data_IF_156202983669
#
_entry.id   IF_156202983669
#
_cell.length_a   1.000
_cell.length_b   1.000
_cell.length_c   1.000
_cell.angle_alpha   90.00
_cell.angle_beta   90.00
_cell.angle_gamma   90.00
#
_symmetry.space_group_name_H-M   'P 1'
#
loop_
_entity.id
_entity.type
_entity.pdbx_description
1 polymer ?
#
# COMPACT_ATOMS: atom_id res chain seq x y z
N UNK A 1 -28.94 -13.17 33.68
CA UNK A 1 -27.61 -12.33 33.61
C UNK A 1 -27.79 -11.36 32.14
N UNK A 2 -27.17 -12.54 31.19
CA UNK A 2 -27.11 -11.58 29.97
C UNK A 2 -28.40 -10.82 29.22
N UNK A 3 -29.32 -11.08 29.57
CA UNK A 3 -30.35 -10.34 29.03
C UNK A 3 -30.85 -9.00 29.87
N UNK A 4 -30.72 -9.79 31.02
CA UNK A 4 -30.59 -8.20 31.93
C UNK A 4 -29.21 -7.31 31.64
N UNK A 5 -28.18 -7.66 31.15
CA UNK A 5 -27.10 -6.50 30.83
C UNK A 5 -27.74 -6.47 29.56
N UNK A 6 -28.40 -6.88 28.82
CA UNK A 6 -29.14 -6.37 27.37
C UNK A 6 -29.86 -5.10 28.11
N UNK A 7 -31.35 -5.65 28.94
CA UNK A 7 -32.24 -4.72 28.84
C UNK A 7 -31.56 -3.39 29.57
N UNK A 8 -30.48 -3.13 30.64
CA UNK A 8 -29.79 -2.36 31.24
C UNK A 8 -28.70 -0.91 30.03
N UNK A 9 -28.31 -1.91 29.09
CA UNK A 9 -27.27 -1.11 27.67
C UNK A 9 -28.85 -0.51 26.91
N UNK A 10 -29.38 -1.10 26.52
CA UNK A 10 -30.54 -0.67 25.63
C UNK A 10 -31.35 0.70 26.63
N UNK A 11 -31.35 0.45 27.57
CA UNK A 11 -32.48 1.97 28.81
C UNK A 11 -31.10 2.71 28.97
N UNK A 12 -29.93 2.96 29.19
CA UNK A 12 -28.62 3.32 29.30
C UNK A 12 -28.33 4.20 27.67
N UNK A 13 -28.66 3.54 26.47
CA UNK A 13 -28.39 3.92 24.69
C UNK A 13 -29.72 4.68 24.89
N UNK A 14 -30.70 4.47 25.33
CA UNK A 14 -32.29 5.32 24.71
C UNK A 14 -31.96 6.35 25.30
N UNK A 15 -31.11 6.54 26.98
CA UNK A 15 -31.61 7.60 27.76
C UNK A 15 -30.23 8.31 27.08
N UNK A 16 -29.38 8.26 26.93
CA UNK A 16 -28.14 9.00 26.12
C UNK A 16 -28.67 9.68 24.85
N UNK A 17 -29.15 9.15 24.11
CA UNK A 17 -30.33 9.16 22.95
C UNK A 17 -30.87 10.63 22.41
N UNK A 18 -31.83 9.97 24.22
CA UNK A 18 -32.85 11.33 24.49
C UNK A 18 -32.37 12.79 25.10
N UNK A 19 -31.05 12.64 25.60
CA UNK A 19 -30.37 13.99 25.91
C UNK A 19 -28.95 13.74 25.59
N UNK A 20 -28.64 13.51 24.33
CA UNK A 20 -27.70 14.14 23.65
C UNK A 20 -27.96 15.72 22.84
N UNK A 21 -27.47 16.48 23.16
CA UNK A 21 -27.29 18.02 23.32
C UNK A 21 -25.86 17.63 21.83
N UNK A 22 -26.04 18.34 20.13
CA UNK A 22 -25.43 18.53 19.35
C UNK A 22 -25.19 20.23 19.07
N UNK A 23 -24.18 20.49 19.45
CA UNK A 23 -23.79 21.43 19.32
C UNK A 23 -23.25 21.72 17.94
N UNK A 24 -24.52 22.73 16.99
CA UNK A 24 -24.16 22.58 15.72
C UNK A 24 -22.24 23.20 15.31
N UNK A 25 -21.28 22.73 14.60
CA UNK A 25 -20.12 23.08 14.80
C UNK A 25 -20.30 24.07 13.68
N UNK A 26 -19.39 25.42 13.54
CA UNK A 26 -19.31 25.89 12.61
C UNK A 26 -18.96 25.42 11.44
N UNK A 27 -19.43 25.19 9.80
CA UNK A 27 -19.34 24.29 8.88
C UNK A 27 -17.70 25.17 8.63
N UNK A 28 -17.61 26.13 8.39
CA UNK A 28 -15.98 26.79 8.11
C UNK A 28 -14.96 26.19 8.99
N UNK A 29 -15.56 25.99 10.41
CA UNK A 29 -14.45 25.68 11.24
C UNK A 29 -14.27 24.40 11.04
N UNK A 30 -15.10 23.39 11.08
CA UNK A 30 -15.01 21.79 10.54
C UNK A 30 -13.88 22.16 9.30
N UNK A 31 -14.75 22.54 8.43
CA UNK A 31 -13.62 22.51 7.16
C UNK A 31 -12.14 23.27 6.84
N UNK A 32 -12.24 24.05 8.02
CA UNK A 32 -10.20 24.23 8.20
C UNK A 32 -9.83 22.76 9.10
N UNK A 33 -10.29 22.42 9.99
CA UNK A 33 -9.94 21.27 10.55
C UNK A 33 -9.63 19.83 10.02
N UNK A 34 -10.67 19.78 9.28
CA UNK A 34 -10.27 18.91 7.88
C UNK A 34 -9.34 19.05 7.18
N UNK A 35 -8.84 19.90 6.55
CA UNK A 35 -8.42 20.82 5.66
C UNK A 35 -6.57 20.37 6.52
N UNK A 36 -6.43 20.97 7.81
CA UNK A 36 -5.54 20.82 8.50
C UNK A 36 -5.10 19.44 8.89
N UNK A 37 -5.90 18.49 9.26
CA UNK A 37 -6.00 17.12 8.78
C UNK A 37 -5.69 16.31 7.50
N UNK A 38 -5.59 16.81 6.58
CA UNK A 38 -5.87 16.32 5.41
C UNK A 38 -4.34 16.83 4.84
N UNK A 39 -4.17 17.92 5.29
CA UNK A 39 -2.52 18.17 4.90
C UNK A 39 -1.40 17.37 6.10
N UNK A 40 -2.26 17.23 7.48
CA UNK A 40 -1.01 16.51 8.30
C UNK A 40 -0.94 15.31 7.55
N UNK A 41 -1.97 14.46 6.76
CA UNK A 41 -1.98 13.38 6.60
C UNK A 41 -1.36 13.12 4.87
N UNK A 42 -0.91 14.21 4.08
CA UNK A 42 -0.73 14.71 3.40
C UNK A 42 1.44 14.94 3.44
N UNK A 43 1.56 15.23 4.69
CA UNK A 43 3.28 15.02 4.75
C UNK A 43 3.88 13.36 5.34
N UNK A 44 2.57 12.57 5.47
CA UNK A 44 2.89 11.13 5.25
C UNK A 44 2.92 10.52 3.95
N UNK A 45 3.50 11.10 3.19
CA UNK A 45 4.31 10.37 2.27
C UNK A 45 4.42 9.05 2.00
N UNK A 46 3.56 8.29 1.81
CA UNK A 46 4.03 6.81 1.49
C UNK A 46 4.76 6.56 0.51
N UNK A 47 6.48 6.51 0.43
CA UNK A 47 7.30 6.18 -0.45
C UNK A 47 6.99 4.86 -0.83
N UNK A 48 6.23 3.91 -1.74
CA UNK A 48 6.37 3.44 -2.76
C UNK A 48 7.69 3.53 -3.76
N UNK A 49 8.90 3.21 -3.53
CA UNK A 49 10.00 2.88 -4.70
C UNK A 49 9.51 2.02 -5.62
N UNK A 50 8.20 2.52 -6.52
CA UNK A 50 8.64 1.85 -7.49
C UNK A 50 9.03 2.24 -9.29
N UNK A 51 9.44 3.82 -8.82
CA UNK A 51 10.48 4.39 -10.24
C UNK A 51 11.36 3.82 -10.29
N UNK A 52 12.72 3.92 -9.30
CA UNK A 52 13.63 2.94 -9.62
C UNK A 52 13.77 1.75 -9.87
N UNK A 53 12.77 0.58 -9.94
CA UNK A 53 12.42 -0.32 -10.73
C UNK A 53 12.06 -0.31 -11.89
N UNK A 54 11.11 0.79 -12.16
CA UNK A 54 11.12 0.84 -13.89
C UNK A 54 12.33 1.74 -14.52
N UNK A 55 13.36 2.47 -14.26
CA UNK A 55 13.70 2.88 -15.06
C UNK A 55 15.49 1.84 -15.22
N UNK A 56 15.30 0.99 -13.58
CA UNK A 56 15.95 -0.09 -14.05
C UNK A 56 15.85 -0.99 -15.24
N UNK A 57 14.39 -1.19 -15.00
CA UNK A 57 14.04 -2.29 -16.43
C UNK A 57 14.53 -1.69 -17.76
N UNK A 58 13.91 -0.20 -17.87
CA UNK A 58 14.20 0.49 -19.12
C UNK A 58 15.60 0.73 -19.46
N UNK A 59 16.44 0.99 -18.56
CA UNK A 59 17.95 0.96 -18.62
C UNK A 59 18.41 -0.59 -19.10
N UNK A 60 17.91 -1.79 -18.37
CA UNK A 60 17.93 -3.02 -19.26
C UNK A 60 17.74 -3.36 -20.41
N UNK A 61 16.62 -2.41 -20.88
CA UNK A 61 15.96 -2.50 -22.31
C UNK A 61 16.71 -1.93 -23.14
N UNK A 62 17.19 -0.67 -22.76
CA UNK A 62 18.19 -0.12 -23.24
C UNK A 62 19.82 -0.63 -23.71
N UNK A 63 20.04 -1.35 -22.58
CA UNK A 63 21.59 -2.36 -22.82
C UNK A 63 21.36 -3.47 -23.86
N UNK A 64 20.76 -3.92 -23.55
CA UNK A 64 20.19 -4.98 -25.10
C UNK A 64 20.01 -4.75 -26.44
N UNK A 65 20.89 -3.85 -26.43
CA UNK A 65 20.51 -3.27 -28.00
C UNK A 65 20.27 -3.95 -29.26
N UNK A 66 18.92 -4.69 -29.95
CA UNK A 66 18.43 -4.65 -30.73
C UNK A 66 17.11 -3.60 -31.46
N UNK A 67 17.72 -2.85 -32.11
CA UNK A 67 16.57 -1.57 -32.69
C UNK A 67 15.53 -1.96 -32.98
N UNK A 68 14.55 -0.87 -33.57
CA UNK A 68 14.44 0.59 -34.04
C UNK A 68 13.83 1.31 -33.42
N UNK A 69 13.87 2.96 -33.70
CA UNK A 69 13.42 3.99 -33.92
C UNK A 69 12.22 4.43 -33.22
N UNK A 70 12.75 4.78 -31.86
CA UNK A 70 11.85 6.43 -31.88
C UNK A 70 12.29 7.27 -30.60
N UNK A 71 12.96 8.54 -30.76
CA UNK A 71 13.72 9.03 -29.94
C UNK A 71 13.17 9.84 -28.92
N UNK A 72 13.51 9.25 -27.67
CA UNK A 72 12.78 10.19 -26.95
C UNK A 72 14.29 11.21 -26.28
N UNK A 73 14.43 12.63 -26.49
CA UNK A 73 15.46 13.20 -25.93
C UNK A 73 14.47 13.79 -24.48
N UNK A 74 15.57 13.43 -23.86
CA UNK A 74 15.32 14.20 -22.38
C UNK A 74 17.26 14.07 -21.45
N UNK A 75 17.97 14.87 -22.00
CA UNK A 75 18.86 15.86 -21.15
C UNK A 75 19.17 15.22 -20.24
N UNK A 76 20.19 14.22 -19.60
CA UNK A 76 20.78 13.95 -18.25
C UNK A 76 21.27 15.31 -17.49
N UNK A 77 21.23 15.04 -16.49
CA UNK A 77 21.48 16.05 -15.80
C UNK A 77 21.75 16.05 -14.32
N UNK A 78 21.78 14.74 -14.01
CA UNK A 78 21.85 14.53 -12.16
C UNK A 78 22.66 13.32 -12.23
N UNK A 79 24.34 13.55 -12.52
CA UNK A 79 25.51 13.12 -11.79
C UNK A 79 25.62 13.01 -10.09
N UNK A 80 24.57 12.13 -9.54
CA UNK A 80 24.48 12.01 -8.20
C UNK A 80 25.17 10.82 -7.56
N UNK A 81 26.33 10.11 -7.43
CA UNK A 81 26.37 8.72 -6.85
C UNK A 81 26.52 8.18 -5.70
N UNK A 82 25.43 7.61 -5.60
CA UNK A 82 25.11 6.75 -4.11
C UNK A 82 24.96 5.85 -4.41
N UNK A 83 26.10 5.00 -4.62
CA UNK A 83 26.22 3.32 -4.47
C UNK A 83 25.33 2.59 -3.17
N UNK A 84 24.12 2.94 -3.30
CA UNK A 84 23.32 1.77 -2.15
C UNK A 84 23.71 0.09 -2.83
N UNK A 85 24.85 -0.30 -1.77
CA UNK A 85 25.63 -2.01 -1.76
C UNK A 85 24.16 -2.66 -1.49
N UNK A 86 23.00 -3.03 -1.89
CA UNK A 86 22.11 -3.58 -1.40
C UNK A 86 22.93 -5.58 -1.75
N UNK A 87 23.45 -5.90 -0.90
CA UNK A 87 23.52 -7.31 -0.96
C UNK A 87 22.35 -8.17 -1.15
N UNK A 88 22.47 -8.80 -2.04
CA UNK A 88 21.14 -10.08 -2.76
C UNK A 88 21.41 -10.92 -2.09
N UNK A 89 19.85 -11.34 -0.85
CA UNK A 89 20.04 -12.28 -0.42
C UNK A 89 19.59 -13.61 -2.02
N UNK A 90 20.39 -14.16 -2.83
CA UNK A 90 20.03 -15.40 -3.36
C UNK A 90 18.76 -16.33 -2.22
N UNK A 91 17.79 -16.17 -2.35
CA UNK A 91 16.75 -17.08 -1.89
C UNK A 91 16.33 -18.03 -3.06
N UNK A 92 16.20 -19.59 -2.82
CA UNK A 92 16.24 -20.50 -3.72
C UNK A 92 15.21 -20.72 -4.46
N UNK A 93 15.17 -21.12 -5.25
CA UNK A 93 13.92 -20.54 -6.29
C UNK A 93 12.66 -21.38 -5.78
N UNK A 94 12.57 -22.26 -5.00
CA UNK A 94 11.51 -22.53 -4.33
C UNK A 94 10.77 -21.34 -3.35
N UNK A 95 11.63 -20.64 -2.39
CA UNK A 95 10.67 -19.38 -1.84
C UNK A 95 10.32 -18.50 -3.06
N UNK A 96 10.84 -18.18 -4.01
CA UNK A 96 9.93 -17.69 -5.02
C UNK A 96 8.66 -17.52 -5.56
N UNK A 97 8.15 -18.96 -5.11
CA UNK A 97 7.28 -19.32 -5.97
C UNK A 97 5.82 -18.55 -5.19
N UNK A 98 5.04 -17.72 -6.14
CA UNK A 98 4.02 -16.98 -5.44
C UNK A 98 2.79 -17.74 -4.39
N UNK A 99 2.15 -16.86 -3.73
CA UNK A 99 1.01 -17.48 -3.13
C UNK A 99 -0.05 -18.14 -3.84
N UNK A 100 0.15 -17.52 -5.06
CA UNK A 100 -1.08 -18.24 -6.42
C UNK A 100 -0.76 -18.97 -7.62
N UNK A 101 0.76 -19.14 -7.63
CA UNK A 101 0.84 -19.91 -8.62
C UNK A 101 0.53 -21.55 -8.31
N UNK A 102 0.96 -22.03 -9.67
CA UNK A 102 0.88 -23.23 -9.90
C UNK A 102 1.59 -24.24 -9.08
N UNK A 103 1.43 -25.14 -8.26
CA UNK A 103 2.06 -25.60 -6.91
C UNK A 103 3.05 -26.70 -7.55
N UNK A 104 4.05 -26.69 -7.21
CA UNK A 104 5.60 -27.60 -7.54
C UNK A 104 5.36 -29.14 -7.61
N UNK A 105 4.59 -29.28 -6.78
CA UNK A 105 4.66 -30.54 -6.66
C UNK A 105 3.04 -31.03 -7.62
N UNK A 106 3.08 -30.57 -9.20
CA UNK A 106 2.37 -31.37 -10.31
C UNK A 106 0.73 -31.47 -9.96
N UNK A 107 0.19 -30.63 -8.55
CA UNK A 107 -1.41 -31.25 -8.25
C UNK A 107 -1.98 -30.31 -9.42
N UNK A 108 -1.69 -29.50 -10.15
CA UNK A 108 -2.41 -28.68 -10.66
C UNK A 108 -3.36 -27.15 -9.76
N UNK A 109 -3.08 -27.48 -8.51
CA UNK A 109 -4.22 -26.39 -7.50
C UNK A 109 -2.86 -25.29 -7.24
N UNK A 110 -3.24 -24.01 -6.63
CA UNK A 110 -2.31 -22.78 -6.15
C UNK A 110 -1.54 -23.15 -5.27
N UNK A 111 -0.58 -22.92 -5.25
CA UNK A 111 0.68 -23.04 -4.17
C UNK A 111 -0.25 -22.90 -2.32
N UNK A 112 -0.99 -21.43 -2.35
CA UNK A 112 -1.83 -21.48 -1.29
C UNK A 112 -3.00 -22.82 -0.75
N UNK A 113 -3.44 -23.67 -2.07
CA UNK A 113 -3.94 -24.52 -1.56
C UNK A 113 -3.80 -25.79 -1.83
N UNK A 114 -2.56 -26.03 -1.40
CA UNK A 114 -1.43 -27.35 -1.83
C UNK A 114 -0.25 -27.48 -0.73
N UNK A 115 0.30 -26.29 -0.77
CA UNK A 115 1.64 -26.58 0.37
C UNK A 115 1.97 -25.29 1.08
N UNK A 116 0.85 -24.13 0.21
CA UNK A 116 1.77 -22.86 1.02
C UNK A 116 0.65 -22.63 2.57
N UNK A 117 0.50 -23.68 3.26
CA UNK A 117 -0.23 -23.41 4.98
C UNK A 117 0.91 -22.90 5.59
#
# INVERSE_FOLDING_TARGET
MFEELNAAIREEVVGHLFHAQIEPQDAEELQHLQEAQAAEAAGLAYEHDQIAGSQAIGAAALADGGGNGASVTAGGLFAGGGSVATATRTVPQRDKIGRNDPCWCGSGKKFKKCHGS
#
